data_IF_187418984665
#
_entry.id   IF_187418984665
#
_cell.length_a   1.000
_cell.length_b   1.000
_cell.length_c   1.000
_cell.angle_alpha   90.00
_cell.angle_beta   90.00
_cell.angle_gamma   90.00
#
_symmetry.space_group_name_H-M   'P 1'
#
loop_
_entity.id
_entity.type
_entity.pdbx_description
1 polymer ?
#
# COMPACT_ATOMS: atom_id res chain seq x y z
N UNK A 1 -12.61 -7.59 -8.35
CA UNK A 1 -13.02 -6.16 -7.08
C UNK A 1 -12.12 -6.05 -6.14
N UNK A 2 -11.60 -4.77 -6.19
CA UNK A 2 -10.92 -4.24 -5.04
C UNK A 2 -11.05 -4.22 -4.26
N UNK A 3 -10.54 -5.13 -3.15
CA UNK A 3 -11.04 -4.57 -1.80
C UNK A 3 -11.22 -3.35 -0.84
N UNK A 4 -12.63 -2.57 -0.49
CA UNK A 4 -12.66 -0.94 -0.21
C UNK A 4 -11.39 -0.19 0.28
N UNK A 5 -10.48 -1.84 1.37
CA UNK A 5 -9.74 -1.31 2.25
C UNK A 5 -8.58 -0.68 1.62
N UNK A 6 -8.38 -0.94 0.16
CA UNK A 6 -6.92 -1.29 -0.98
C UNK A 6 -6.70 0.13 -1.28
N UNK A 7 -8.46 0.66 -1.75
CA UNK A 7 -8.65 2.12 -2.56
C UNK A 7 -8.42 2.95 -1.20
N UNK A 8 -8.68 3.38 0.09
CA UNK A 8 -8.60 3.60 0.80
C UNK A 8 -6.64 4.00 1.42
N UNK A 9 -6.14 2.62 1.59
CA UNK A 9 -5.10 2.93 1.76
C UNK A 9 -3.90 3.83 0.28
N UNK A 10 -4.32 3.35 -1.06
CA UNK A 10 -4.13 4.21 -1.41
C UNK A 10 -4.21 5.62 -1.90
N UNK A 11 -5.29 5.80 -1.13
CA UNK A 11 -5.35 7.63 -1.12
C UNK A 11 -4.88 8.24 -0.01
N UNK A 12 -4.22 7.44 0.50
CA UNK A 12 -4.20 7.70 2.17
C UNK A 12 -2.67 8.28 1.73
N UNK A 13 -1.78 7.42 1.00
CA UNK A 13 -0.03 6.87 0.99
C UNK A 13 -0.33 8.12 -0.24
N UNK A 14 -0.76 8.23 -1.24
CA UNK A 14 -1.00 9.90 -2.16
C UNK A 14 -1.07 10.93 -1.11
N UNK A 15 -2.30 11.05 -0.46
CA UNK A 15 -2.27 11.94 0.63
C UNK A 15 -1.51 12.60 1.65
N UNK A 16 -0.34 11.61 2.01
CA UNK A 16 0.82 12.00 2.34
C UNK A 16 2.11 12.20 1.64
N UNK A 17 1.98 12.08 -0.04
CA UNK A 17 2.82 12.40 -0.71
C UNK A 17 3.48 11.58 -1.62
N UNK A 18 3.23 10.12 -1.13
CA UNK A 18 4.16 8.93 -1.18
C UNK A 18 3.13 8.72 -3.17
N UNK A 19 4.59 8.07 -3.93
CA UNK A 19 4.10 7.88 -4.99
C UNK A 19 3.70 6.05 -5.31
N UNK A 20 1.96 5.89 -5.29
CA UNK A 20 1.78 4.46 -5.78
C UNK A 20 1.50 4.14 -7.31
N UNK A 21 1.91 3.58 -7.63
CA UNK A 21 1.88 2.87 -9.19
C UNK A 21 1.63 1.89 -9.59
N UNK A 22 1.28 0.58 -8.81
CA UNK A 22 0.98 -0.36 -9.00
C UNK A 22 0.65 -0.95 -7.63
N UNK A 23 -0.60 -1.52 -8.03
CA UNK A 23 -1.31 -2.16 -6.51
C UNK A 23 -2.02 -3.54 -7.77
N UNK A 24 -1.30 -4.80 -7.18
CA UNK A 24 -2.33 -6.12 -7.91
C UNK A 24 -2.45 -7.12 -6.55
N UNK A 25 -3.53 -7.77 -6.76
CA UNK A 25 -3.91 -9.28 -5.79
C UNK A 25 -2.60 -10.55 -6.21
N UNK A 26 -1.84 -10.60 -4.78
CA UNK A 26 -0.78 -12.18 -5.30
C UNK A 26 -1.08 -12.74 -4.59
N UNK A 27 -1.16 -14.34 -5.00
CA UNK A 27 -1.96 -15.56 -4.23
C UNK A 27 -1.02 -15.05 -3.00
N UNK A 28 -2.05 -16.11 -1.73
CA UNK A 28 -1.95 -15.53 0.03
C UNK A 28 -0.66 -15.95 0.37
N UNK A 29 0.22 -16.76 -0.18
CA UNK A 29 1.35 -17.32 0.06
C UNK A 29 2.12 -15.80 0.17
N UNK A 30 1.93 -14.43 -0.69
CA UNK A 30 2.93 -13.54 -0.61
C UNK A 30 2.44 -12.22 0.00
N UNK A 31 1.22 -12.14 0.85
CA UNK A 31 0.74 -11.65 1.52
C UNK A 31 -0.17 -10.76 0.81
N UNK A 32 -1.58 -11.08 0.25
CA UNK A 32 -2.42 -10.91 -0.33
C UNK A 32 -2.16 -9.79 -1.67
N UNK A 33 -1.68 -9.15 -1.42
CA UNK A 33 -1.59 -7.74 -2.30
C UNK A 33 -0.27 -7.18 -1.99
N UNK A 34 0.37 -6.76 -3.30
CA UNK A 34 1.86 -6.31 -3.56
C UNK A 34 1.43 -5.05 -4.25
N UNK A 35 2.10 -3.67 -3.72
CA UNK A 35 2.06 -2.51 -3.81
C UNK A 35 3.27 -2.14 -4.68
N UNK A 36 3.70 -1.21 -5.46
CA UNK A 36 4.90 -0.34 -5.38
C UNK A 36 4.27 1.48 -5.31
N UNK A 37 5.39 1.52 -4.45
CA UNK A 37 5.39 3.01 -3.15
C UNK A 37 6.58 3.51 -3.42
N UNK A 38 6.73 5.07 -3.70
CA UNK A 38 7.83 5.38 -4.13
C UNK A 38 9.48 4.64 -4.95
N UNK A 39 8.48 3.81 -5.75
CA UNK A 39 10.20 2.65 -6.34
C UNK A 39 9.99 1.55 -5.29
N UNK A 40 9.90 1.03 -3.75
CA UNK A 40 9.62 0.38 -3.36
C UNK A 40 8.73 -0.57 -3.61
N UNK A 41 8.96 -2.14 -3.58
CA UNK A 41 7.85 -3.53 -4.01
C UNK A 41 7.58 -3.99 -2.00
N UNK A 42 6.19 -3.31 -1.90
CA UNK A 42 6.15 -3.21 -0.66
C UNK A 42 4.94 -4.56 -0.39
N UNK A 43 4.33 -5.10 0.41
CA UNK A 43 3.05 -5.86 0.57
C UNK A 43 2.20 -5.34 1.18
N UNK A 44 1.07 -5.73 1.32
CA UNK A 44 -0.13 -4.89 1.99
C UNK A 44 0.39 -4.33 3.83
N UNK A 45 0.48 -5.04 4.41
CA UNK A 45 1.36 -4.98 5.53
C UNK A 45 2.65 -3.82 5.60
N UNK A 46 3.73 -4.12 4.71
CA UNK A 46 4.59 -2.80 4.81
C UNK A 46 3.66 -1.39 4.13
N UNK A 47 2.91 -1.80 3.65
CA UNK A 47 2.51 -0.57 2.91
C UNK A 47 1.17 0.16 3.88
N UNK A 48 0.69 -0.67 5.06
CA UNK A 48 0.52 0.20 6.07
C UNK A 48 1.15 0.35 7.01
N UNK A 49 2.77 -0.09 7.47
CA UNK A 49 3.45 0.33 8.28
C UNK A 49 3.79 1.62 7.67
N UNK A 50 3.97 2.45 5.95
CA UNK A 50 4.38 3.37 5.68
C UNK A 50 3.47 3.94 6.51
N UNK A 51 2.60 3.88 6.47
CA UNK A 51 1.01 4.94 6.52
C UNK A 51 1.28 5.27 8.39
N UNK A 52 1.43 4.18 9.20
CA UNK A 52 1.52 4.33 10.27
C UNK A 52 2.70 5.11 10.71
N UNK A 53 3.95 4.90 10.01
CA UNK A 53 5.16 6.08 10.10
C UNK A 53 5.01 7.36 10.07
N UNK A 54 4.48 7.58 9.25
CA UNK A 54 3.55 8.80 8.49
C UNK A 54 2.68 9.08 9.40
N UNK A 55 1.97 8.52 10.35
CA UNK A 55 0.73 9.18 10.78
C UNK A 55 1.23 9.32 12.70
N UNK A 56 2.65 8.84 12.89
CA UNK A 56 3.22 9.04 13.77
C UNK A 56 4.10 10.38 14.02
N UNK A 57 5.02 10.80 12.69
CA UNK A 57 5.95 12.03 12.40
C UNK A 57 5.09 13.32 12.65
#
# INVERSE_FOLDING_TARGET
MAKPDIDLLVKQLRAKGHEVKYVHAVPDNAGEYEFTIDGAYLNLEEARQVLERDDRK
#
